data_IF_066311655302
#
_entry.id   IF_066311655302
#
_cell.length_a   1.000
_cell.length_b   1.000
_cell.length_c   1.000
_cell.angle_alpha   90.00
_cell.angle_beta   90.00
_cell.angle_gamma   90.00
#
_symmetry.space_group_name_H-M   'P 1'
#
loop_
_entity.id
_entity.type
_entity.pdbx_description
1 polymer ?
#
# COMPACT_ATOMS: atom_id res chain seq x y z
N UNK A 1 -15.85 23.96 8.82
CA UNK A 1 -15.03 23.17 9.96
C UNK A 1 -13.63 22.23 9.01
N UNK A 2 -12.59 23.06 9.08
CA UNK A 2 -11.36 22.48 8.52
C UNK A 2 -11.01 21.40 9.87
N UNK A 3 -11.23 19.98 9.17
CA UNK A 3 -10.90 18.90 10.16
C UNK A 3 -9.15 18.60 10.32
N UNK A 4 -9.14 18.49 11.03
CA UNK A 4 -7.56 17.83 11.15
C UNK A 4 -7.13 16.99 10.09
N UNK A 5 -6.54 16.91 9.76
CA UNK A 5 -5.48 16.28 8.31
C UNK A 5 -5.42 14.96 8.93
N UNK A 6 -5.72 13.71 8.09
CA UNK A 6 -5.59 12.39 8.23
C UNK A 6 -4.42 12.04 8.37
N UNK A 7 -3.64 11.27 9.36
CA UNK A 7 -2.89 10.67 9.33
C UNK A 7 -3.07 9.29 8.41
N UNK A 8 -2.22 9.20 7.11
CA UNK A 8 -2.07 8.07 6.12
C UNK A 8 -1.08 7.49 5.59
N UNK A 9 -0.92 6.16 5.86
CA UNK A 9 0.60 5.52 5.73
C UNK A 9 -0.08 4.80 3.82
N UNK A 10 0.63 5.18 2.88
CA UNK A 10 0.65 3.99 1.89
C UNK A 10 1.72 3.67 1.65
N UNK A 11 1.63 1.92 1.95
CA UNK A 11 2.74 0.84 1.55
C UNK A 11 2.83 0.87 -0.14
N UNK A 12 3.82 1.17 -0.42
CA UNK A 12 4.07 0.77 -2.21
C UNK A 12 4.88 -0.15 -2.10
N UNK A 13 5.13 -0.70 -3.65
CA UNK A 13 6.41 -1.48 -3.95
C UNK A 13 5.76 -2.52 -4.85
N UNK A 14 6.85 -3.40 -5.35
CA UNK A 14 6.49 -4.29 -6.54
C UNK A 14 5.66 -5.90 -6.02
N UNK A 15 4.78 -6.38 -7.28
CA UNK A 15 4.03 -7.64 -6.68
C UNK A 15 5.31 -8.47 -6.38
N UNK A 16 4.86 -9.14 -5.00
CA UNK A 16 5.80 -10.03 -4.02
C UNK A 16 6.52 -8.98 -2.92
N UNK A 17 6.31 -7.62 -2.83
CA UNK A 17 7.16 -7.05 -1.77
C UNK A 17 6.75 -7.12 -0.60
N UNK A 18 5.32 -7.41 0.11
CA UNK A 18 4.83 -7.80 1.04
C UNK A 18 3.80 -6.38 1.41
N UNK A 19 3.28 -5.30 1.07
CA UNK A 19 2.88 -4.94 0.78
C UNK A 19 1.71 -4.72 2.18
N UNK A 20 0.99 -5.87 2.02
CA UNK A 20 -0.22 -6.21 2.29
C UNK A 20 -0.01 -6.86 3.55
N UNK A 21 0.77 -7.89 4.06
CA UNK A 21 0.97 -8.16 5.42
C UNK A 21 2.00 -7.43 6.15
N UNK A 22 2.89 -6.36 5.91
CA UNK A 22 3.30 -5.35 6.33
C UNK A 22 2.64 -4.30 6.88
N UNK A 23 1.18 -3.99 6.19
CA UNK A 23 -0.05 -3.39 6.35
C UNK A 23 -1.00 -4.03 7.69
N UNK A 24 -0.91 -4.91 7.45
CA UNK A 24 -1.31 -5.68 8.90
C UNK A 24 -1.16 -5.75 9.70
N UNK A 25 0.12 -6.34 9.88
CA UNK A 25 1.16 -5.98 10.81
C UNK A 25 1.49 -4.58 12.03
N UNK A 26 1.09 -3.26 10.65
CA UNK A 26 1.05 -2.12 10.96
C UNK A 26 -0.11 -1.61 11.90
N UNK A 27 -1.40 -2.15 11.74
CA UNK A 27 -2.71 -2.02 12.48
C UNK A 27 -2.89 -2.44 13.18
N UNK A 28 -2.21 -4.03 13.46
CA UNK A 28 -1.83 -5.17 14.97
C UNK A 28 -1.17 -3.67 15.90
N UNK A 29 0.34 -3.30 15.17
CA UNK A 29 0.81 -2.69 16.39
C UNK A 29 0.26 -1.27 17.06
N UNK A 30 -0.59 -0.77 15.75
CA UNK A 30 -1.13 0.58 16.17
C UNK A 30 -2.52 0.28 17.65
N UNK A 31 -2.60 -0.87 17.03
CA UNK A 31 -4.21 -1.36 18.01
C UNK A 31 -3.55 -1.74 19.67
N UNK A 32 -2.54 -2.49 19.26
CA UNK A 32 -1.89 -2.93 20.96
C UNK A 32 -0.90 -1.63 21.96
N UNK A 33 -1.24 -0.85 20.96
CA UNK A 33 -0.71 0.97 21.39
C UNK A 33 -1.93 2.13 21.82
N UNK A 34 -3.05 1.13 21.25
CA UNK A 34 -4.55 1.91 21.87
C UNK A 34 -4.69 3.37 20.85
N UNK A 35 -4.37 2.66 19.62
CA UNK A 35 -4.40 3.81 18.51
C UNK A 35 -5.57 2.84 17.72
N UNK A 36 -6.59 3.76 16.81
CA UNK A 36 -7.18 3.06 16.11
C UNK A 36 -6.93 3.77 14.74
N UNK A 37 -7.04 2.36 13.91
CA UNK A 37 -6.35 2.45 12.28
C UNK A 37 -7.35 1.54 11.58
N UNK A 38 -7.53 2.22 10.14
CA UNK A 38 -7.86 1.69 9.27
C UNK A 38 -7.05 1.02 8.23
N UNK A 39 -7.40 -0.32 8.21
CA UNK A 39 -6.10 -0.87 6.98
C UNK A 39 -6.89 -1.32 5.56
N UNK A 40 -6.54 -1.16 4.45
CA UNK A 40 -7.29 -1.20 3.36
C UNK A 40 -5.79 -2.15 2.01
N UNK A 41 -6.31 -3.03 2.11
CA UNK A 41 -5.33 -3.42 0.39
C UNK A 41 -6.33 -2.77 -0.56
N UNK A 42 -6.42 -1.44 -1.49
CA UNK A 42 -7.06 -1.17 -2.52
C UNK A 42 -6.61 -2.11 -3.66
N UNK A 43 -5.83 -2.68 -4.12
CA UNK A 43 -6.70 -3.91 -4.78
C UNK A 43 -7.99 -4.58 -4.66
N UNK A 44 -7.95 -4.44 -3.59
CA UNK A 44 -9.71 -5.75 -3.37
C UNK A 44 -10.72 -4.36 -3.51
N UNK A 45 -10.61 -3.15 -3.52
CA UNK A 45 -11.20 -1.82 -3.97
C UNK A 45 -12.09 -2.46 -5.75
N UNK A 46 -10.99 -2.99 -6.37
CA UNK A 46 -11.56 -3.08 -7.67
C UNK A 46 -11.03 -4.40 -8.28
N UNK A 47 -11.26 -5.28 -7.75
CA UNK A 47 -10.77 -6.60 -8.41
C UNK A 47 -11.88 -6.96 -8.76
N UNK A 48 -11.94 -7.14 -10.47
CA UNK A 48 -13.03 -7.17 -11.24
C UNK A 48 -12.59 -8.32 -12.13
N UNK A 49 -13.22 -8.75 -13.06
CA UNK A 49 -13.45 -9.34 -13.94
C UNK A 49 -14.30 -9.06 -15.33
N UNK A 50 -13.77 -7.72 -15.96
CA UNK A 50 -14.94 -7.17 -16.43
C UNK A 50 -14.14 -6.75 -17.87
N UNK A 51 -15.26 -7.73 -18.81
CA UNK A 51 -14.75 -7.91 -20.41
C UNK A 51 -14.37 -6.48 -20.80
N UNK A 52 -14.97 -5.10 -20.70
CA UNK A 52 -14.75 -3.83 -21.30
C UNK A 52 -14.95 -2.85 -19.92
N UNK A 53 -14.11 -1.78 -19.86
CA UNK A 53 -14.71 -0.95 -18.96
C UNK A 53 -14.30 0.64 -19.47
N UNK A 54 -14.96 1.23 -19.36
CA UNK A 54 -14.44 2.71 -19.68
C UNK A 54 -13.81 3.56 -18.50
N UNK A 55 -13.71 2.57 -17.37
CA UNK A 55 -13.10 3.22 -16.14
C UNK A 55 -12.33 2.26 -16.01
N UNK A 56 -10.65 3.06 -15.71
CA UNK A 56 -9.57 2.01 -15.08
C UNK A 56 -10.23 1.54 -13.73
N UNK A 57 -9.02 0.66 -13.62
CA UNK A 57 -8.88 0.42 -12.50
C UNK A 57 -8.30 1.07 -11.44
N UNK A 58 -7.49 1.82 -11.26
CA UNK A 58 -7.57 2.98 -10.51
C UNK A 58 -8.23 4.17 -10.83
N UNK A 59 -9.13 4.45 -11.21
CA UNK A 59 -10.22 5.61 -11.51
C UNK A 59 -11.21 4.94 -10.21
N UNK A 60 -11.42 3.66 -10.67
CA UNK A 60 -12.08 3.01 -9.85
C UNK A 60 -12.04 2.68 -8.40
N UNK A 61 -10.69 2.61 -7.81
CA UNK A 61 -10.05 2.51 -6.52
C UNK A 61 -10.07 3.43 -6.19
N UNK A 62 -10.32 4.69 -7.07
CA UNK A 62 -10.30 6.49 -6.09
C UNK A 62 -11.58 6.71 -5.74
N UNK A 63 -12.30 6.33 -6.35
CA UNK A 63 -14.34 6.34 -6.43
C UNK A 63 -14.38 5.37 -5.35
N UNK A 64 -13.99 4.53 -5.22
CA UNK A 64 -14.72 3.44 -3.86
C UNK A 64 -14.15 3.88 -2.39
N UNK A 65 -12.70 4.10 -2.94
CA UNK A 65 -12.26 4.90 -1.31
C UNK A 65 -12.92 6.51 -1.40
N UNK A 66 -12.53 7.17 -1.82
CA UNK A 66 -13.61 8.45 -1.49
C UNK A 66 -14.90 8.00 -1.08
N UNK A 67 -15.69 6.61 -1.43
CA UNK A 67 -17.23 6.49 -0.97
C UNK A 67 -17.20 5.96 -0.04
N UNK A 68 -15.93 5.18 0.72
CA UNK A 68 -15.77 4.38 2.29
C UNK A 68 -14.88 5.53 3.17
N UNK A 69 -14.05 6.38 2.84
CA UNK A 69 -13.48 7.55 3.59
C UNK A 69 -13.76 8.11 4.43
N UNK A 70 -15.34 8.64 4.47
CA UNK A 70 -15.69 9.71 5.28
C UNK A 70 -16.85 8.35 6.40
N UNK A 71 -17.07 7.29 5.68
CA UNK A 71 -17.35 6.33 6.76
C UNK A 71 -16.68 5.70 8.04
N UNK A 72 -15.45 5.88 7.12
CA UNK A 72 -14.00 4.97 7.82
C UNK A 72 -13.97 6.50 9.03
N UNK A 73 -14.09 7.91 8.95
CA UNK A 73 -14.02 8.53 9.97
C UNK A 73 -14.97 8.73 10.97
N UNK A 74 -16.10 9.11 10.26
CA UNK A 74 -17.47 8.51 11.71
C UNK A 74 -16.79 7.80 12.42
N UNK A 75 -16.30 6.61 11.76
CA UNK A 75 -16.04 5.04 12.79
C UNK A 75 -14.97 5.73 13.50
N UNK A 76 -14.32 6.78 13.58
CA UNK A 76 -13.17 7.27 14.39
C UNK A 76 -12.02 6.94 14.28
N UNK A 77 -11.73 6.41 12.76
CA UNK A 77 -10.08 6.04 11.93
C UNK A 77 -9.00 7.22 12.61
N UNK A 78 -8.43 6.81 13.88
CA UNK A 78 -7.16 7.74 13.96
C UNK A 78 -6.18 7.42 13.12
N UNK A 79 -5.63 6.48 12.28
CA UNK A 79 -4.56 6.40 11.37
C UNK A 79 -5.41 5.26 10.33
N UNK A 80 -4.69 5.95 8.81
CA UNK A 80 -4.86 5.11 8.13
C UNK A 80 -4.28 4.49 7.43
N UNK A 81 -4.17 3.39 7.38
CA UNK A 81 -2.81 2.32 6.13
C UNK A 81 -3.56 1.91 4.90
N UNK A 82 -2.65 2.19 4.27
CA UNK A 82 -3.33 1.91 2.60
C UNK A 82 -1.84 0.65 2.10
N UNK A 83 -2.00 -0.21 1.40
CA UNK A 83 -1.38 -0.94 0.70
C UNK A 83 -1.65 -1.23 -1.02
N UNK A 84 -0.98 -0.68 -1.78
CA UNK A 84 -1.03 -0.73 -2.89
C UNK A 84 0.27 -0.27 -3.93
N UNK A 85 0.49 -1.03 -5.18
CA UNK A 85 2.05 -0.62 -6.07
C UNK A 85 1.09 0.82 -6.89
N UNK A 86 2.51 2.23 -6.91
CA UNK A 86 2.27 2.63 -7.24
C UNK A 86 3.40 2.94 -8.25
N UNK A 87 3.12 3.26 -9.67
CA UNK A 87 4.26 3.64 -9.87
C UNK A 87 3.86 5.06 -10.48
N UNK A 88 5.08 5.94 -11.00
CA UNK A 88 4.54 6.88 -11.32
C UNK A 88 3.72 8.10 -10.58
N UNK A 89 4.14 9.27 -10.59
CA UNK A 89 3.14 10.45 -9.89
C UNK A 89 1.45 10.26 -10.50
N UNK A 90 1.26 9.92 -11.77
CA UNK A 90 -0.39 10.10 -12.30
C UNK A 90 -1.02 8.93 -10.90
N UNK A 91 -0.44 7.74 -10.67
CA UNK A 91 -1.49 7.11 -10.08
C UNK A 91 -1.14 7.41 -8.42
N UNK A 92 -0.17 8.21 -7.80
CA UNK A 92 0.00 8.86 -6.72
C UNK A 92 -1.28 9.88 -6.57
N UNK A 93 -1.74 10.67 -7.55
CA UNK A 93 -1.86 12.14 -7.73
C UNK A 93 -3.73 11.81 -7.30
N UNK A 94 -4.03 10.62 -8.16
CA UNK A 94 -5.45 10.13 -8.19
C UNK A 94 -5.73 9.63 -6.63
N UNK A 95 -4.79 8.64 -5.77
CA UNK A 95 -5.25 8.65 -4.54
C UNK A 95 -5.21 9.96 -4.06
N UNK A 96 -4.54 10.93 -4.16
CA UNK A 96 -4.34 12.72 -3.27
C UNK A 96 -5.84 13.21 -3.51
N UNK A 97 -6.20 13.16 -4.64
CA UNK A 97 -7.55 13.38 -4.96
C UNK A 97 -8.67 12.59 -4.75
N UNK A 98 -8.93 11.37 -4.42
CA UNK A 98 -9.85 10.70 -3.99
C UNK A 98 -9.79 10.66 -2.55
N UNK A 99 -9.04 11.49 -1.55
CA UNK A 99 -8.95 11.52 -0.42
C UNK A 99 -8.26 12.63 0.41
N UNK A 100 -8.47 14.16 0.03
CA UNK A 100 -8.02 15.02 -0.30
C UNK A 100 -7.88 15.68 1.33
N UNK A 101 -8.10 15.38 2.43
CA UNK A 101 -7.82 15.18 4.10
C UNK A 101 -6.49 14.12 4.40
N UNK A 102 -6.24 13.37 3.75
CA UNK A 102 -5.26 12.48 4.25
C UNK A 102 -3.69 13.49 4.09
N UNK A 103 -3.30 13.30 5.25
CA UNK A 103 -1.80 13.54 5.51
C UNK A 103 -0.68 12.49 4.86
N UNK A 104 -0.52 12.12 3.96
CA UNK A 104 -0.25 10.85 3.10
C UNK A 104 1.21 11.08 3.31
N UNK A 105 1.90 10.11 3.89
CA UNK A 105 2.91 9.30 3.90
C UNK A 105 2.85 8.23 3.04
N UNK A 106 4.23 8.31 2.04
CA UNK A 106 4.78 7.20 1.11
C UNK A 106 5.47 6.29 1.83
N UNK A 107 5.68 5.12 1.39
CA UNK A 107 6.52 4.07 1.90
C UNK A 107 6.94 2.98 0.90
N UNK A 108 7.55 3.21 0.42
CA UNK A 108 8.32 2.13 -0.07
C UNK A 108 9.09 0.84 -0.07
N UNK A 109 8.63 -0.51 -0.03
CA UNK A 109 9.13 -1.53 0.58
C UNK A 109 9.67 -2.40 -0.52
N UNK A 110 11.32 -2.45 -0.53
CA UNK A 110 11.60 -2.68 -1.57
C UNK A 110 12.45 -4.42 -0.99
N UNK A 111 11.99 -5.60 -1.62
CA UNK A 111 12.61 -6.64 -1.78
C UNK A 111 13.84 -6.97 -2.99
N UNK A 112 14.42 -7.92 -2.39
CA UNK A 112 15.82 -8.55 -3.75
C UNK A 112 14.69 -9.23 -4.83
N UNK A 113 15.39 -9.65 -5.90
CA UNK A 113 14.68 -10.60 -6.42
C UNK A 113 14.22 -12.27 -6.16
N UNK A 114 15.65 -12.27 -5.66
CA UNK A 114 15.36 -13.70 -4.92
C UNK A 114 14.53 -13.93 -3.65
N UNK A 115 14.43 -12.79 -3.09
CA UNK A 115 13.26 -12.53 -2.26
C UNK A 115 11.61 -12.84 -2.89
N UNK A 116 11.41 -11.91 -3.44
CA UNK A 116 10.27 -11.36 -4.63
C UNK A 116 10.37 -13.04 -5.40
N UNK A 117 10.80 -14.04 -6.03
CA UNK A 117 10.88 -14.95 -6.23
C UNK A 117 10.42 -16.16 -5.68
N UNK A 118 10.95 -15.82 -4.34
CA UNK A 118 10.67 -17.00 -3.24
C UNK A 118 9.57 -17.10 -2.87
N UNK A 119 9.02 -16.07 -2.43
CA UNK A 119 7.38 -15.36 -2.09
C UNK A 119 6.31 -15.76 -2.90
N UNK A 120 7.02 -15.41 -4.32
CA UNK A 120 5.57 -15.91 -5.65
C UNK A 120 5.66 -17.10 -5.67
N UNK A 121 6.66 -17.69 -5.52
CA UNK A 121 6.84 -19.63 -6.01
C UNK A 121 5.87 -20.45 -4.57
N UNK A 122 5.67 -19.55 -3.50
CA UNK A 122 4.88 -20.38 -2.73
C UNK A 122 3.39 -19.44 -2.63
N UNK A 123 3.04 -18.52 -3.39
CA UNK A 123 1.88 -18.05 -3.68
C UNK A 123 1.43 -18.37 -5.01
N UNK A 124 2.19 -18.53 -5.79
CA UNK A 124 1.71 -18.72 -7.49
C UNK A 124 2.29 -20.04 -8.39
N UNK A 125 1.56 -20.28 -9.25
CA UNK A 125 2.26 -21.54 -9.85
C UNK A 125 2.01 -21.31 -11.52
N UNK A 126 2.87 -22.44 -12.33
CA UNK A 126 2.69 -22.34 -13.36
C UNK A 126 2.85 -20.85 -14.44
N UNK A 127 2.04 -20.66 -15.29
CA UNK A 127 2.15 -19.05 -16.17
C UNK A 127 1.37 -17.84 -15.25
N UNK A 128 0.74 -18.10 -14.21
CA UNK A 128 0.80 -17.00 -13.00
C UNK A 128 1.79 -16.35 -12.31
N UNK A 129 2.66 -17.42 -11.83
CA UNK A 129 3.92 -16.87 -11.29
C UNK A 129 5.11 -16.55 -12.68
N UNK A 130 4.88 -17.07 -13.66
CA UNK A 130 5.95 -16.28 -14.53
C UNK A 130 5.61 -14.82 -14.80
N UNK A 131 3.91 -14.55 -15.00
CA UNK A 131 3.35 -13.09 -15.07
C UNK A 131 4.07 -11.96 -13.82
N UNK A 132 3.48 -13.03 -12.86
CA UNK A 132 3.85 -11.57 -11.95
C UNK A 132 5.22 -11.75 -11.52
N UNK A 133 6.51 -12.61 -11.83
CA UNK A 133 7.53 -12.58 -11.50
C UNK A 133 8.53 -11.21 -13.11
N UNK A 134 7.67 -11.22 -13.90
CA UNK A 134 8.03 -10.06 -15.21
C UNK A 134 7.55 -9.13 -14.54
N UNK A 135 5.95 -8.81 -14.90
CA UNK A 135 5.39 -7.70 -13.90
C UNK A 135 6.19 -7.20 -12.57
N UNK A 136 6.43 -7.76 -11.59
CA UNK A 136 7.12 -6.97 -10.38
C UNK A 136 8.35 -6.68 -10.88
N UNK A 137 9.56 -7.31 -11.72
CA UNK A 137 10.55 -6.72 -12.20
C UNK A 137 10.34 -5.44 -13.05
N UNK A 138 9.41 -5.41 -14.02
CA UNK A 138 8.94 -4.19 -14.48
C UNK A 138 9.24 -2.95 -14.04
N UNK A 139 7.63 -3.43 -12.84
CA UNK A 139 7.34 -2.32 -11.73
C UNK A 139 8.99 -1.61 -11.15
N UNK A 140 9.70 -2.61 -10.17
CA UNK A 140 10.61 -1.93 -9.88
C UNK A 140 11.25 -1.29 -10.66
N UNK A 141 11.98 -1.38 -11.65
CA UNK A 141 12.44 -0.72 -12.43
C UNK A 141 11.82 0.85 -12.74
N UNK A 142 10.19 0.86 -13.14
CA UNK A 142 9.61 2.41 -13.36
C UNK A 142 9.53 2.69 -12.13
N UNK A 143 9.69 2.00 -10.87
CA UNK A 143 9.39 2.86 -9.81
C UNK A 143 10.65 3.16 -9.38
N UNK A 144 11.77 2.73 -9.81
CA UNK A 144 13.42 3.38 -9.53
C UNK A 144 13.63 4.68 -10.35
N UNK A 145 12.89 4.32 -11.39
CA UNK A 145 12.64 5.91 -12.58
C UNK A 145 11.98 6.69 -11.90
N UNK A 146 11.13 6.62 -11.48
CA UNK A 146 9.95 7.39 -11.14
C UNK A 146 9.60 7.61 -9.30
N UNK A 147 10.75 8.23 -8.86
CA UNK A 147 10.56 7.98 -7.37
C UNK A 147 9.39 8.72 -6.75
N UNK A 148 8.42 8.30 -5.88
CA UNK A 148 7.44 9.18 -5.40
C UNK A 148 7.01 8.80 -4.25
N UNK A 149 7.78 7.65 -3.52
CA UNK A 149 8.42 7.48 -1.84
C UNK A 149 9.05 8.91 -1.65
N UNK A 150 8.28 8.94 -0.38
CA UNK A 150 8.76 9.66 0.70
C UNK A 150 10.15 8.89 1.57
N UNK A 151 9.71 7.72 1.94
CA UNK A 151 10.62 7.03 2.62
C UNK A 151 10.86 5.24 1.87
N UNK A 152 12.07 4.63 1.69
CA UNK A 152 12.52 3.18 1.44
C UNK A 152 12.73 2.51 2.35
N UNK A 153 12.36 1.40 3.08
CA UNK A 153 12.15 0.51 3.72
C UNK A 153 12.43 -1.25 3.03
N UNK A 154 13.60 -1.42 3.42
CA UNK A 154 13.86 -3.09 3.12
C UNK A 154 13.24 -4.00 3.57
N UNK A 155 12.83 -5.04 2.51
CA UNK A 155 11.92 -6.10 3.20
C UNK A 155 12.67 -7.67 3.10
N UNK A 156 13.67 -7.64 3.05
CA UNK A 156 14.20 -8.86 2.64
C UNK A 156 14.03 -9.78 4.00
N UNK A 157 14.03 -9.56 4.75
CA UNK A 157 14.82 -10.63 6.14
C UNK A 157 13.80 -9.81 7.22
N UNK A 158 13.30 -10.58 7.99
CA UNK A 158 12.77 -10.19 9.58
C UNK A 158 11.17 -11.20 9.26
N UNK A 159 10.70 -10.69 10.31
CA UNK A 159 8.94 -10.66 10.47
C UNK A 159 8.24 -9.80 9.68
N UNK A 160 7.10 -9.53 9.40
CA UNK A 160 6.11 -8.65 9.15
C UNK A 160 5.72 -7.64 10.13
N UNK A 161 6.27 -8.01 11.59
CA UNK A 161 5.99 -6.85 12.48
C UNK A 161 7.31 -6.29 12.72
N UNK A 162 8.49 -6.80 12.40
CA UNK A 162 9.76 -6.06 12.07
C UNK A 162 9.88 -5.33 11.56
N UNK A 163 9.26 -5.33 9.92
CA UNK A 163 9.33 -4.11 9.11
C UNK A 163 8.35 -3.50 9.24
N UNK A 164 6.93 -3.70 10.21
CA UNK A 164 6.07 -3.03 10.82
C UNK A 164 6.83 -1.95 11.56
N UNK A 165 7.13 -2.63 12.42
CA UNK A 165 8.19 -1.60 13.65
C UNK A 165 8.74 -0.71 13.55
N UNK A 166 9.76 -0.62 12.12
CA UNK A 166 10.65 -0.23 11.09
C UNK A 166 9.86 0.79 10.54
N UNK A 167 9.01 0.87 10.50
CA UNK A 167 8.00 1.88 9.39
C UNK A 167 7.38 2.44 10.45
N UNK A 168 7.05 2.34 11.45
CA UNK A 168 6.27 3.22 12.32
C UNK A 168 6.96 4.11 12.98
N UNK A 169 8.64 3.62 13.37
CA UNK A 169 9.67 4.48 13.90
C UNK A 169 9.57 5.74 12.71
N UNK A 170 10.59 5.03 11.85
CA UNK A 170 10.34 5.92 10.76
C UNK A 170 9.18 7.60 10.24
N UNK A 171 8.37 6.96 10.04
CA UNK A 171 7.36 8.11 10.22
C UNK A 171 6.74 8.84 11.32
N UNK A 172 6.97 8.12 12.26
CA UNK A 172 7.18 9.24 13.74
C UNK A 172 5.82 8.94 14.31
N UNK A 173 5.16 7.35 13.95
CA UNK A 173 4.01 6.88 14.60
C UNK A 173 3.67 6.80 15.77
N UNK A 174 5.31 5.71 16.19
CA UNK A 174 5.66 5.06 17.28
C UNK A 174 7.07 5.46 17.99
N UNK A 175 7.55 5.79 19.11
CA UNK A 175 8.98 5.56 19.50
C UNK A 175 9.91 4.58 19.62
#
# INVERSE_FOLDING_TARGET
MSGAAQPTLLLTGTIGSGKTVVAIAIGHLLAQQGKSAAVMDLDWLAWLHLRSSAVTADELIARNLAAIWPNLREADMGYAVLARAIVGRDGLDVLRVAVPEADLIVVRLIASPSTIERRLRRRDSGQELEEHLRESQAMSQAMDREVVEDIAVANDYGSPDRVARDVLERVGWID
#
